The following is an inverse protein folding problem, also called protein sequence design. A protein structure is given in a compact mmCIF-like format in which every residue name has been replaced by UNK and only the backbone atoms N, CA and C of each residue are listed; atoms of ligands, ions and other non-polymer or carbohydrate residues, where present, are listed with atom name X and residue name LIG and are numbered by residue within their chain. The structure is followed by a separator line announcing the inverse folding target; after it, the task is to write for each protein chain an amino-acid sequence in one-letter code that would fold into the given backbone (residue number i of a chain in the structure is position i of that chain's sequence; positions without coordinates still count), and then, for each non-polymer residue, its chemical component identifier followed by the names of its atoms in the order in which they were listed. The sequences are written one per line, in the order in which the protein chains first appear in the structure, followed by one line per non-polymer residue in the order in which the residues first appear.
data_IF_616458882917
#
_entry.id   IF_616458882917
#
_cell.length_a   1.000
_cell.length_b   1.000
_cell.length_c   1.000
_cell.angle_alpha   90.00
_cell.angle_beta   90.00
_cell.angle_gamma   90.00
#
_symmetry.space_group_name_H-M   'P 1'
#
loop_
_entity.id
_entity.type
_entity.pdbx_description
1 polymer ?
#
# COMPACT_ATOMS: atom_id res chain seq x y z
N UNK A 1 -22.30 -2.11 3.50
CA UNK A 1 -22.91 -1.98 5.22
C UNK A 1 -22.27 -2.92 5.65
N UNK A 2 -21.58 -4.11 5.47
CA UNK A 2 -20.73 -4.87 6.48
C UNK A 2 -19.23 -4.37 6.81
N UNK A 3 -18.96 -4.34 5.60
CA UNK A 3 -17.77 -3.66 5.87
C UNK A 3 -17.37 -2.25 6.95
N UNK A 4 -18.74 -1.58 6.59
CA UNK A 4 -18.64 -0.04 7.10
C UNK A 4 -18.60 0.11 8.70
N UNK A 5 -19.24 -1.68 9.32
CA UNK A 5 -19.71 -1.49 10.68
C UNK A 5 -18.17 -2.76 11.35
N UNK A 6 -17.60 -3.01 10.19
CA UNK A 6 -16.33 -3.57 10.97
C UNK A 6 -16.08 -5.24 10.49
N UNK A 7 -17.10 -5.68 9.71
CA UNK A 7 -17.65 -6.56 9.48
C UNK A 7 -16.67 -6.94 8.04
N UNK A 8 -15.80 -8.23 7.76
CA UNK A 8 -15.04 -8.60 6.87
C UNK A 8 -16.52 -9.52 5.95
N UNK A 9 -15.65 -9.38 4.35
CA UNK A 9 -16.56 -10.56 3.58
C UNK A 9 -15.86 -12.06 2.93
N UNK A 10 -14.22 -11.90 2.40
CA UNK A 10 -13.61 -12.79 2.20
C UNK A 10 -12.43 -12.94 2.70
N UNK A 11 -11.34 -13.64 2.43
CA UNK A 11 -9.98 -13.23 3.20
C UNK A 11 -9.02 -14.27 2.39
N UNK A 12 -8.05 -13.73 1.98
CA UNK A 12 -6.88 -14.92 1.69
C UNK A 12 -6.15 -15.31 2.21
N UNK A 13 -5.48 -16.79 2.33
CA UNK A 13 -4.43 -17.80 2.44
C UNK A 13 -3.07 -16.70 2.38
N UNK A 14 -2.53 -16.07 3.22
CA UNK A 14 -1.12 -15.74 3.84
C UNK A 14 -0.24 -16.04 4.78
N UNK A 15 0.59 -16.78 4.24
CA UNK A 15 1.17 -17.53 5.68
C UNK A 15 2.16 -16.83 6.52
N UNK A 16 2.07 -15.68 6.68
CA UNK A 16 3.22 -14.73 7.46
C UNK A 16 2.64 -14.91 9.16
N UNK A 17 3.54 -14.98 9.63
CA UNK A 17 3.27 -14.91 11.47
C UNK A 17 3.96 -13.57 11.89
N UNK A 18 2.99 -12.91 12.51
CA UNK A 18 3.30 -11.90 13.06
C UNK A 18 3.64 -10.72 12.38
N UNK A 19 3.37 -10.28 11.26
CA UNK A 19 3.73 -9.61 10.09
C UNK A 19 2.76 -8.52 10.10
N UNK A 20 2.67 -7.11 10.53
CA UNK A 20 1.50 -5.83 9.83
C UNK A 20 2.15 -5.16 8.59
N UNK A 21 0.52 -5.16 7.52
CA UNK A 21 0.97 -5.06 6.14
C UNK A 21 0.53 -3.80 6.81
N UNK A 22 0.92 -2.40 5.91
CA UNK A 22 0.85 -0.85 5.96
C UNK A 22 0.41 -0.99 4.07
N UNK A 23 -0.37 0.48 3.96
CA UNK A 23 -0.80 1.09 2.96
C UNK A 23 -0.81 2.80 3.37
N UNK A 24 0.22 3.45 2.07
CA UNK A 24 0.17 4.30 2.39
C UNK A 24 -0.13 5.41 1.03
N UNK A 25 -1.24 6.24 0.87
CA UNK A 25 -1.53 7.28 -0.20
C UNK A 25 -1.48 8.84 -0.03
N UNK A 26 -1.06 9.47 -0.65
CA UNK A 26 -1.12 11.03 -0.26
C UNK A 26 -1.96 11.82 -1.75
N UNK A 27 -3.27 12.26 -1.41
CA UNK A 27 -3.63 12.70 -2.41
C UNK A 27 -3.87 14.33 -2.01
N UNK A 28 -3.10 14.72 -3.63
CA UNK A 28 -3.13 16.56 -3.95
C UNK A 28 -4.45 16.99 -4.83
N UNK A 29 -4.85 17.93 -4.02
CA UNK A 29 -6.08 18.93 -4.90
C UNK A 29 -5.10 19.95 -6.22
N UNK A 30 -5.50 19.64 -7.37
CA UNK A 30 -4.80 20.21 -8.38
C UNK A 30 -5.55 21.38 -8.28
N UNK A 31 -6.14 21.52 -8.19
CA UNK A 31 -7.34 22.88 -8.31
C UNK A 31 -7.14 23.89 -6.90
N UNK A 32 -6.91 23.48 -5.74
CA UNK A 32 -7.15 23.96 -4.85
C UNK A 32 -5.78 24.13 -4.39
N UNK A 33 -4.62 25.01 -3.60
CA UNK A 33 -3.42 25.25 -3.41
C UNK A 33 -2.96 24.97 -2.43
N UNK A 34 -4.32 24.75 -1.06
CA UNK A 34 -4.22 24.35 0.04
C UNK A 34 -4.42 22.76 0.75
N UNK A 35 -3.56 22.44 0.96
CA UNK A 35 -3.51 21.12 2.16
C UNK A 35 -3.15 19.38 1.25
N UNK A 36 -2.29 18.94 1.67
CA UNK A 36 -2.25 17.64 0.68
C UNK A 36 -2.90 16.93 1.81
N UNK A 37 -3.71 15.49 1.57
CA UNK A 37 -3.95 14.76 2.66
C UNK A 37 -2.89 13.31 2.76
N UNK A 38 -2.28 13.04 3.45
CA UNK A 38 -1.50 11.26 3.40
C UNK A 38 -2.56 10.65 4.12
N UNK A 39 -3.04 9.64 3.89
CA UNK A 39 -3.46 8.23 4.48
C UNK A 39 -2.96 7.25 4.69
N UNK A 40 -2.85 6.90 5.97
CA UNK A 40 -2.22 5.43 6.42
C UNK A 40 -3.23 4.63 7.08
N UNK A 41 -3.09 3.33 6.55
CA UNK A 41 -3.62 2.23 6.46
C UNK A 41 -2.96 1.06 6.81
N UNK A 42 -2.95 0.24 8.25
CA UNK A 42 -2.51 -0.76 8.91
C UNK A 42 -3.45 -2.26 8.57
N UNK A 43 -3.21 -3.30 9.12
CA UNK A 43 -3.70 -4.61 8.70
C UNK A 43 -3.46 -4.97 10.68
N UNK A 44 -4.59 -5.52 11.33
CA UNK A 44 -4.86 -5.30 12.72
C UNK A 44 -4.78 -6.72 13.20
N UNK A 45 -4.84 -8.03 11.69
CA UNK A 45 -5.16 -9.23 12.43
C UNK A 45 -4.68 -10.24 11.46
N UNK A 46 -4.08 -11.35 11.82
CA UNK A 46 -3.34 -12.43 10.59
C UNK A 46 -3.49 -12.74 9.52
N UNK A 47 -5.67 -12.83 9.47
CA UNK A 47 -6.22 -12.71 8.10
C UNK A 47 -5.92 -11.42 7.42
N UNK A 48 -5.80 -10.36 7.81
CA UNK A 48 -5.69 -8.93 6.89
C UNK A 48 -7.02 -8.64 6.28
N UNK A 49 -8.19 -9.05 7.36
CA UNK A 49 -9.35 -8.40 7.00
C UNK A 49 -9.80 -7.35 7.93
N UNK A 50 -9.15 -6.74 9.18
CA UNK A 50 -9.05 -5.56 10.02
C UNK A 50 -7.88 -4.43 9.60
N UNK A 51 -8.76 -3.43 9.64
CA UNK A 51 -7.55 -2.06 9.16
C UNK A 51 -7.72 -1.42 10.11
N UNK A 52 -6.68 -0.92 10.56
CA UNK A 52 -6.54 0.40 11.26
C UNK A 52 -6.44 1.70 10.01
N UNK A 53 -7.13 2.73 10.20
CA UNK A 53 -7.08 3.70 9.03
C UNK A 53 -6.80 5.35 9.58
N UNK A 54 -5.88 5.93 9.12
CA UNK A 54 -5.72 7.34 9.99
C UNK A 54 -5.33 8.21 8.59
N UNK A 55 -5.87 9.73 8.70
CA UNK A 55 -5.44 10.35 7.58
C UNK A 55 -5.08 11.55 8.44
N UNK A 56 -3.90 12.35 7.81
CA UNK A 56 -3.42 13.29 8.25
C UNK A 56 -3.14 14.86 7.17
N UNK A 57 -3.90 15.77 7.03
CA UNK A 57 -4.14 16.72 6.49
C UNK A 57 -3.23 17.93 6.49
N UNK A 58 -2.19 18.25 5.76
CA UNK A 58 -0.92 18.90 5.68
C UNK A 58 -0.33 19.72 4.95
N UNK A 59 -0.54 20.97 4.97
CA UNK A 59 0.38 22.25 4.19
C UNK A 59 1.64 21.88 3.50
N UNK A 60 2.55 21.28 3.88
CA UNK A 60 3.69 21.32 3.81
C UNK A 60 4.13 19.96 3.77
N UNK A 61 5.24 19.64 3.16
CA UNK A 61 6.10 18.34 2.87
C UNK A 61 6.36 17.55 4.34
N UNK A 62 6.82 18.07 4.56
CA UNK A 62 7.53 18.11 6.01
C UNK A 62 6.37 17.49 6.99
N UNK A 63 6.17 18.19 6.97
CA UNK A 63 4.55 17.28 8.37
C UNK A 63 4.03 16.31 7.77
N UNK A 64 3.70 15.79 6.29
CA UNK A 64 3.46 14.75 5.99
C UNK A 64 4.20 13.73 6.57
N UNK A 65 5.60 13.59 7.00
CA UNK A 65 5.92 12.67 6.91
C UNK A 65 5.83 12.69 8.74
N UNK A 66 6.03 13.33 9.48
CA UNK A 66 5.23 13.28 10.60
C UNK A 66 4.34 13.17 11.37
N UNK A 67 3.33 13.49 10.12
CA UNK A 67 1.80 13.05 10.12
C UNK A 67 1.51 11.26 10.16
N UNK A 68 2.35 10.76 9.40
CA UNK A 68 2.55 9.48 8.72
C UNK A 68 3.31 9.00 10.21
N UNK A 69 4.10 8.92 10.66
CA UNK A 69 4.97 8.69 11.67
C UNK A 69 3.99 8.43 12.96
N UNK A 70 3.61 9.21 13.20
CA UNK A 70 2.17 9.38 14.11
C UNK A 70 1.25 8.35 14.30
N UNK A 71 0.77 8.43 12.56
CA UNK A 71 -0.21 7.52 12.17
C UNK A 71 -0.02 6.17 12.89
N UNK A 72 1.64 5.05 12.79
CA UNK A 72 2.19 4.23 12.49
C UNK A 72 2.10 4.10 13.56
N UNK A 73 2.61 4.83 14.57
CA UNK A 73 2.66 4.53 16.65
C UNK A 73 1.10 4.07 16.72
N UNK A 74 0.07 4.96 16.31
CA UNK A 74 -1.20 4.70 16.92
C UNK A 74 -1.71 3.52 15.99
N UNK A 75 -1.20 2.75 14.81
CA UNK A 75 -1.81 1.93 14.26
C UNK A 75 -0.68 0.91 15.08
N UNK A 76 0.73 0.54 15.23
CA UNK A 76 0.92 -0.32 16.70
C UNK A 76 0.54 -0.33 18.23
N UNK A 77 0.25 0.75 18.82
CA UNK A 77 -0.91 0.93 20.24
C UNK A 77 -2.18 -0.17 19.19
N UNK A 78 -3.05 0.01 18.17
CA UNK A 78 -4.01 -0.58 17.76
C UNK A 78 -4.04 -2.03 17.86
N UNK A 79 -2.59 -2.69 17.60
CA UNK A 79 -1.97 -3.96 16.84
C UNK A 79 -1.68 -4.64 18.19
N UNK A 80 -1.21 -3.53 19.19
CA UNK A 80 -0.52 -4.32 20.70
C UNK A 80 -1.60 -4.55 21.51
N UNK A 81 -2.48 -3.70 21.57
CA UNK A 81 -3.90 -3.87 22.33
C UNK A 81 -4.85 -5.03 21.72
N UNK A 82 -5.14 -5.36 20.49
CA UNK A 82 -5.31 -6.31 20.05
C UNK A 82 -4.98 -7.84 20.35
N UNK A 83 -3.45 -7.72 19.81
CA UNK A 83 -2.82 -9.10 19.65
C UNK A 83 -2.37 -9.00 21.10
N UNK A 84 -1.90 -8.37 22.17
CA UNK A 84 -0.87 -8.44 23.14
C UNK A 84 0.42 -8.16 22.79
N UNK A 85 0.95 -8.07 22.13
CA UNK A 85 2.22 -8.37 21.14
C UNK A 85 2.40 -7.25 19.63
N UNK A 86 3.41 -6.59 19.96
CA UNK A 86 3.99 -5.74 18.52
C UNK A 86 4.19 -6.87 17.70
N UNK A 87 4.38 -6.47 16.25
CA UNK A 87 4.35 -6.90 14.85
C UNK A 87 6.15 -7.58 14.84
N UNK A 88 6.56 -8.54 14.06
CA UNK A 88 7.87 -8.83 14.42
C UNK A 88 8.58 -8.13 13.20
N UNK A 89 7.57 -8.19 11.78
CA UNK A 89 8.03 -7.46 10.49
C UNK A 89 6.72 -6.47 10.42
N UNK A 90 6.99 -5.53 9.94
CA UNK A 90 5.95 -4.08 8.99
C UNK A 90 6.72 -4.88 7.72
N UNK A 91 5.41 -4.50 6.60
CA UNK A 91 5.23 -4.08 5.10
C UNK A 91 4.68 -3.39 4.51
N UNK A 92 5.60 -2.33 4.51
CA UNK A 92 4.92 -1.04 3.94
C UNK A 92 4.81 -0.88 2.72
N UNK A 93 3.67 -0.51 2.03
CA UNK A 93 3.24 -0.08 0.40
C UNK A 93 2.99 1.61 0.41
N UNK A 94 3.84 1.83 -0.01
CA UNK A 94 3.62 3.62 -0.71
C UNK A 94 3.57 3.97 -1.88
N UNK A 95 2.17 4.50 -1.79
CA UNK A 95 1.29 4.58 -3.22
C UNK A 95 1.71 6.17 -4.02
N UNK A 96 1.67 6.69 -4.74
CA UNK A 96 1.89 8.03 -5.23
C UNK A 96 3.61 8.77 -5.71
N UNK A 97 3.85 7.81 -5.54
CA UNK A 97 5.81 8.71 -5.11
C UNK A 97 6.22 8.37 -7.22
N UNK A 98 6.66 9.30 -7.48
CA UNK A 98 7.34 9.35 -8.52
C UNK A 98 8.75 9.10 -7.98
N UNK A 99 9.57 8.73 -9.77
CA UNK A 99 11.07 8.24 -9.41
C UNK A 99 11.79 9.80 -8.64
N UNK A 100 11.56 10.92 -9.16
CA UNK A 100 12.30 12.25 -8.26
C UNK A 100 12.00 12.09 -6.80
N UNK A 101 11.15 11.29 -6.15
CA UNK A 101 10.81 11.18 -5.14
C UNK A 101 11.11 10.12 -4.13
N UNK A 102 12.13 9.00 -4.95
CA UNK A 102 12.37 7.82 -4.16
C UNK A 102 13.13 8.03 -2.93
N UNK A 103 14.56 8.80 -3.57
CA UNK A 103 15.23 9.25 -2.37
C UNK A 103 14.75 9.83 -1.51
N UNK A 104 13.84 10.77 -1.60
CA UNK A 104 13.48 11.31 -0.01
C UNK A 104 12.46 10.28 0.21
N UNK A 105 11.65 9.15 0.40
CA UNK A 105 11.37 8.04 0.92
C UNK A 105 12.56 7.23 1.68
N UNK A 106 13.68 6.98 0.63
CA UNK A 106 15.00 6.41 1.44
C UNK A 106 15.30 7.18 2.03
N UNK A 107 15.61 8.27 2.03
CA UNK A 107 16.46 9.71 3.46
C UNK A 107 15.44 10.09 4.30
N UNK A 108 14.41 9.98 4.07
CA UNK A 108 14.02 10.79 5.46
C UNK A 108 12.49 10.38 5.90
N UNK A 109 11.67 9.20 5.00
CA UNK A 109 10.50 8.64 5.41
C UNK A 109 10.67 7.32 6.08
N UNK A 110 11.69 6.64 5.36
CA UNK A 110 12.44 5.27 5.92
C UNK A 110 13.27 5.08 7.49
N UNK A 111 13.93 6.35 7.50
CA UNK A 111 14.53 6.34 8.71
C UNK A 111 13.29 6.70 9.81
N UNK A 112 12.17 7.50 9.73
CA UNK A 112 11.35 8.10 10.87
C UNK A 112 10.73 6.32 11.39
N UNK A 113 10.13 5.57 10.36
CA UNK A 113 9.55 4.66 10.84
C UNK A 113 10.44 3.83 11.78
N UNK A 114 11.87 3.81 10.87
CA UNK A 114 12.69 2.58 11.37
C UNK A 114 12.96 3.54 13.72
N UNK A 115 13.12 4.74 13.48
CA UNK A 115 12.99 4.99 14.83
C UNK A 115 11.86 5.04 15.77
N UNK A 116 10.88 4.80 15.13
CA UNK A 116 9.36 3.86 15.43
C UNK A 116 9.76 2.39 15.99
N UNK A 117 10.38 1.72 15.03
CA UNK A 117 10.21 0.33 15.02
C UNK A 117 11.09 -0.14 16.12
N UNK A 118 12.59 0.68 16.02
CA UNK A 118 13.77 0.57 17.25
C UNK A 118 14.71 -0.56 16.72
N UNK A 119 15.29 -1.33 17.65
CA UNK A 119 15.77 -2.51 16.68
C UNK A 119 15.12 -3.86 16.69
N UNK A 120 13.75 -4.04 17.21
CA UNK A 120 13.15 -5.43 17.36
C UNK A 120 12.28 -6.08 16.20
N UNK A 121 11.70 -4.84 15.51
CA UNK A 121 10.65 -5.05 14.48
C UNK A 121 11.69 -4.72 13.20
N UNK A 122 11.48 -5.47 12.34
CA UNK A 122 11.86 -5.06 10.52
C UNK A 122 10.68 -4.61 9.97
N UNK A 123 11.65 -3.69 8.87
CA UNK A 123 10.70 -2.99 8.39
C UNK A 123 11.16 -3.67 6.64
N UNK A 124 10.42 -3.98 6.04
CA UNK A 124 10.39 -3.96 4.16
C UNK A 124 9.30 -3.23 3.87
N UNK A 125 10.14 -1.97 2.43
CA UNK A 125 9.39 -0.87 2.37
C UNK A 125 9.35 -1.01 0.76
N UNK A 126 8.21 -1.03 0.17
CA UNK A 126 8.02 -1.06 -1.19
C UNK A 126 7.33 0.48 -1.50
N UNK A 127 7.84 0.67 -2.75
CA UNK A 127 7.01 1.81 -3.71
C UNK A 127 6.65 1.25 -5.43
N UNK A 128 5.31 1.56 -4.88
CA UNK A 128 4.16 1.33 -6.56
C UNK A 128 4.30 2.47 -7.12
N UNK A 129 4.45 2.20 -8.44
CA UNK A 129 4.33 3.33 -9.58
C UNK A 129 3.21 2.75 -10.31
N UNK A 130 1.90 3.28 -10.50
CA UNK A 130 0.60 3.44 -11.31
C UNK A 130 0.66 3.82 -12.58
N UNK A 131 1.90 5.23 -12.98
CA UNK A 131 1.90 5.57 -14.22
C UNK A 131 2.89 5.37 -14.85
N UNK A 132 3.35 4.20 -15.84
CA UNK A 132 4.60 4.02 -16.22
C UNK A 132 4.24 3.99 -17.78
N UNK A 133 5.53 3.90 -18.96
CA UNK A 133 5.12 4.13 -19.24
C UNK A 133 5.19 2.16 -20.56
N UNK A 134 5.91 1.68 -19.73
CA UNK A 134 5.71 0.08 -20.07
C UNK A 134 4.54 -0.42 -20.17
N UNK A 135 4.61 -1.50 -21.30
CA UNK A 135 3.68 -2.17 -21.97
C UNK A 135 4.18 -3.60 -21.94
N UNK A 136 3.55 -4.68 -21.53
CA UNK A 136 3.35 -6.33 -21.84
C UNK A 136 2.67 -6.50 -22.49
N UNK A 137 2.94 -7.29 -23.62
CA UNK A 137 1.98 -8.41 -24.26
C UNK A 137 2.35 -9.64 -24.57
N UNK A 138 1.64 -10.85 -24.19
CA UNK A 138 1.75 -12.15 -24.63
C UNK A 138 1.65 -12.02 -26.03
N UNK A 139 2.98 -12.25 -26.53
CA UNK A 139 2.40 -13.06 -28.57
C UNK A 139 2.23 -14.66 -28.39
N UNK A 140 1.29 -14.48 -28.81
CA UNK A 140 0.31 -15.87 -29.24
C UNK A 140 0.37 -15.74 -31.12
N UNK A 141 1.60 -16.55 -31.85
CA UNK A 141 1.26 -16.46 -32.76
C UNK A 141 1.24 -15.43 -33.85
N UNK A 142 1.96 -14.11 -33.51
CA UNK A 142 1.64 -12.81 -34.22
C UNK A 142 0.70 -11.95 -34.12
N UNK A 143 -0.27 -12.66 -33.07
CA UNK A 143 -1.82 -11.99 -32.36
C UNK A 143 -0.71 -11.37 -31.08
N UNK A 144 -0.48 -10.44 -30.57
CA UNK A 144 -0.24 -9.57 -29.54
C UNK A 144 -1.55 -9.61 -28.62
N UNK A 145 -2.21 -10.41 -27.84
CA UNK A 145 -2.71 -10.04 -26.26
C UNK A 145 -2.25 -9.46 -24.83
N UNK A 146 -3.10 -8.87 -24.50
CA UNK A 146 -2.69 -8.53 -23.11
C UNK A 146 -2.77 -9.57 -22.12
N UNK A 147 -1.41 -9.48 -21.42
CA UNK A 147 -0.69 -10.89 -19.99
C UNK A 147 -2.11 -11.14 -19.54
N UNK A 148 -2.22 -11.89 -18.47
CA UNK A 148 -2.99 -12.20 -17.73
C UNK A 148 -2.61 -11.88 -16.19
N UNK A 149 -3.72 -11.67 -15.25
CA UNK A 149 -3.56 -11.62 -14.16
C UNK A 149 -2.81 -12.67 -13.81
N UNK A 150 -1.95 -11.91 -12.69
CA UNK A 150 -0.83 -12.80 -12.10
C UNK A 150 1.25 -12.46 -12.50
N UNK A 151 0.88 -12.23 -14.18
CA UNK A 151 2.10 -11.90 -14.96
C UNK A 151 3.29 -11.29 -13.87
N UNK A 152 3.79 -11.63 -13.68
CA UNK A 152 5.08 -11.05 -12.94
C UNK A 152 6.52 -10.43 -14.25
N UNK A 153 7.07 -9.74 -14.20
CA UNK A 153 8.44 -9.36 -14.98
C UNK A 153 8.93 -8.61 -13.58
N UNK A 154 10.51 -9.55 -13.51
CA UNK A 154 11.74 -9.07 -12.71
C UNK A 154 12.61 -9.44 -13.66
N UNK A 155 13.26 -10.04 -14.56
CA UNK A 155 14.23 -9.56 -15.26
C UNK A 155 13.95 -8.68 -16.69
N UNK A 156 15.28 -8.26 -17.48
CA UNK A 156 15.45 -7.64 -18.18
C UNK A 156 15.26 -6.37 -18.62
N UNK A 157 14.25 -6.21 -18.07
CA UNK A 157 13.23 -4.89 -18.21
C UNK A 157 13.60 -3.68 -16.58
N UNK A 158 13.51 -4.70 -15.96
CA UNK A 158 14.13 -3.89 -14.35
C UNK A 158 15.12 -3.46 -14.51
N UNK A 159 15.22 -2.23 -13.07
CA UNK A 159 16.52 -1.55 -13.33
C UNK A 159 17.79 -2.48 -12.57
N UNK A 160 19.31 -1.95 -13.15
CA UNK A 160 20.14 -3.06 -12.81
C UNK A 160 20.50 -3.37 -11.15
N UNK A 161 20.31 -1.61 -10.76
CA UNK A 161 20.72 -1.00 -9.55
C UNK A 161 19.44 -1.53 -8.36
N UNK A 162 18.31 -1.55 -8.46
CA UNK A 162 17.56 -1.93 -7.61
C UNK A 162 16.66 -3.10 -7.94
N UNK A 163 16.00 -3.68 -6.39
CA UNK A 163 14.69 -4.83 -6.53
C UNK A 163 13.85 -4.08 -6.68
N UNK A 164 13.62 -4.01 -8.41
CA UNK A 164 12.37 -3.87 -8.77
C UNK A 164 11.60 -5.05 -9.30
N UNK A 165 10.44 -4.83 -9.83
CA UNK A 165 9.32 -6.04 -10.92
C UNK A 165 8.03 -5.42 -11.01
N UNK A 166 7.75 -5.50 -12.23
CA UNK A 166 6.22 -5.39 -12.68
C UNK A 166 5.63 -6.41 -12.12
N UNK A 167 4.04 -5.80 -11.96
CA UNK A 167 2.88 -6.97 -11.67
C UNK A 167 1.66 -6.58 -12.65
N UNK A 168 1.41 -7.68 -13.32
CA UNK A 168 -0.23 -7.32 -13.93
C UNK A 168 -1.43 -8.03 -13.26
N UNK A 169 -1.66 -7.07 -12.00
CA UNK A 169 -2.51 -7.77 -11.30
C UNK A 169 -4.27 -7.74 -11.67
N UNK A 170 -4.51 -6.99 -12.51
CA UNK A 170 -5.76 -7.03 -12.95
C UNK A 170 -5.87 -6.91 -14.73
N UNK A 171 -7.06 -7.91 -15.01
CA UNK A 171 -7.34 -8.12 -16.56
C UNK A 171 -8.13 -6.66 -16.92
N UNK A 172 -8.03 -6.19 -18.04
CA UNK A 172 -8.91 -5.15 -18.81
C UNK A 172 -9.80 -5.31 -19.60
N UNK A 173 -11.02 -5.14 -19.73
CA UNK A 173 -11.97 -5.31 -20.79
C UNK A 173 -11.60 -5.01 -22.80
N UNK A 174 -11.20 -3.30 -22.03
CA UNK A 174 -10.74 -2.38 -23.15
C UNK A 174 -9.61 -1.58 -22.98
N UNK A 175 -8.52 -1.85 -24.17
CA UNK A 175 -7.28 -1.31 -24.05
C UNK A 175 -6.30 -1.84 -23.81
N UNK A 176 -5.11 -1.73 -23.95
CA UNK A 176 -3.89 -2.61 -23.20
C UNK A 176 -3.46 -2.23 -21.93
N UNK A 177 -3.72 -3.65 -21.03
CA UNK A 177 -2.65 -3.12 -19.77
C UNK A 177 -2.00 -2.40 -19.50
N UNK A 178 -1.82 -1.60 -17.70
CA UNK A 178 -0.69 -1.13 -17.70
C UNK A 178 -0.48 -1.55 -16.23
N UNK A 179 1.06 -2.26 -16.40
CA UNK A 179 1.34 -2.69 -15.23
C UNK A 179 1.67 -2.26 -14.25
N UNK A 180 1.39 -2.82 -13.07
CA UNK A 180 2.02 -2.01 -11.77
C UNK A 180 3.75 -2.01 -11.97
N UNK A 181 4.74 -1.27 -11.57
CA UNK A 181 5.71 -1.29 -11.02
C UNK A 181 5.90 -1.47 -9.62
N UNK A 182 6.53 -2.18 -9.06
CA UNK A 182 6.70 -2.05 -7.45
C UNK A 182 8.41 -1.95 -7.41
N UNK A 183 9.01 -1.28 -6.45
CA UNK A 183 10.58 -0.90 -6.35
C UNK A 183 10.33 -1.54 -4.95
N UNK A 184 11.47 -1.93 -4.39
CA UNK A 184 11.58 -2.46 -2.73
C UNK A 184 12.91 -1.49 -2.33
N UNK A 185 12.76 -0.52 -1.79
CA UNK A 185 13.64 0.53 -1.29
C UNK A 185 14.22 0.29 -0.14
N UNK A 186 13.68 -1.07 0.63
CA UNK A 186 14.30 -1.33 1.62
C UNK A 186 13.74 -2.68 2.17
N UNK A 187 14.33 -3.85 2.93
CA UNK A 187 13.76 -5.37 3.18
C UNK A 187 14.71 -5.23 4.00
N UNK A 188 14.58 -5.60 5.07
CA UNK A 188 15.37 -5.60 6.92
C UNK A 188 14.98 -6.94 6.71
N UNK A 189 13.93 -7.95 6.25
CA UNK A 189 13.37 -9.08 6.45
C UNK A 189 14.03 -10.69 5.63
N UNK A 190 14.84 -9.50 4.37
CA UNK A 190 15.63 -10.74 3.55
C UNK A 190 14.67 -10.94 2.94
N UNK A 191 13.50 -10.88 2.80
CA UNK A 191 12.38 -11.77 1.98
C UNK A 191 12.63 -12.24 1.05
N UNK A 192 12.47 -13.74 0.65
CA UNK A 192 12.82 -14.15 -1.34
C UNK A 192 11.72 -13.36 -2.53
N UNK A 193 12.47 -13.01 -3.49
CA UNK A 193 11.44 -12.05 -4.18
C UNK A 193 10.45 -12.59 -4.46
N UNK A 194 10.38 -14.05 -5.07
CA UNK A 194 9.01 -14.78 -5.07
C UNK A 194 7.39 -14.55 -3.84
N UNK A 195 8.38 -14.44 -3.19
CA UNK A 195 7.86 -14.17 -1.58
C UNK A 195 6.38 -13.09 -1.50
N UNK A 196 7.50 -11.84 -1.57
CA UNK A 196 7.23 -10.17 -1.87
C UNK A 196 6.26 -10.15 -3.15
N UNK A 197 6.05 -11.01 -3.93
CA UNK A 197 5.99 -10.55 -5.40
C UNK A 197 4.36 -11.69 -5.38
N UNK A 198 4.53 -12.74 -4.93
CA UNK A 198 3.32 -13.61 -4.29
C UNK A 198 2.43 -12.75 -3.36
N UNK A 199 2.70 -11.85 -2.39
CA UNK A 199 2.25 -11.57 -1.26
C UNK A 199 1.33 -10.56 -2.09
N UNK A 200 2.42 -9.25 -2.43
CA UNK A 200 1.44 -7.97 -3.55
C UNK A 200 0.48 -8.41 -4.41
N UNK A 201 0.71 -9.75 -5.28
CA UNK A 201 -0.29 -10.29 -5.65
C UNK A 201 -1.73 -10.43 -5.25
N UNK A 202 -1.59 -11.48 -4.28
CA UNK A 202 -2.49 -11.74 -2.99
C UNK A 202 -3.28 -10.64 -2.43
N UNK A 203 -2.49 -9.35 -1.93
CA UNK A 203 -3.22 -8.27 -1.46
C UNK A 203 -3.81 -7.60 -2.58
N UNK A 204 -3.78 -7.97 -3.52
CA UNK A 204 -4.57 -7.04 -4.49
C UNK A 204 -6.24 -7.50 -4.78
N UNK A 205 -6.40 -8.76 -4.03
CA UNK A 205 -7.94 -9.62 -3.90
C UNK A 205 -8.29 -9.02 -2.95
N UNK A 206 -8.05 -8.05 -1.87
CA UNK A 206 -8.08 -7.94 -0.15
C UNK A 206 -8.84 -6.64 -0.26
N UNK A 207 -9.61 -6.05 -1.39
CA UNK A 207 -10.04 -5.20 -1.71
C UNK A 207 -11.79 -5.25 -1.33
N UNK A 208 -12.50 -4.41 -0.52
CA UNK A 208 -13.91 -5.14 -0.57
C UNK A 208 -14.85 -4.60 -1.23
N UNK A 209 -14.35 -3.19 -1.85
CA UNK A 209 -15.62 -2.82 -2.82
C UNK A 209 -15.55 -3.63 -3.94
N UNK A 210 -14.94 -4.10 -4.42
CA UNK A 210 -14.77 -5.19 -5.52
C UNK A 210 -14.56 -6.40 -5.94
N UNK A 211 -15.42 -7.32 -6.20
CA UNK A 211 -15.78 -8.96 -6.46
C UNK A 211 -14.41 -9.37 -7.05
N UNK A 212 -13.08 -8.62 -7.25
CA UNK A 212 -11.82 -9.58 -8.40
C UNK A 212 -10.61 -8.85 -7.93
N UNK A 213 -9.62 -8.51 -8.43
CA UNK A 213 -8.70 -8.09 -8.53
C UNK A 213 -8.89 -6.74 -8.34
N UNK A 214 -8.01 -6.21 -7.95
CA UNK A 214 -7.55 -4.42 -8.12
C UNK A 214 -5.89 -4.04 -8.55
N UNK A 215 -5.59 -3.39 -9.17
CA UNK A 215 -4.74 -3.06 -9.68
C UNK A 215 -3.43 -2.86 -8.58
N UNK A 216 -3.63 -2.21 -7.41
CA UNK A 216 -2.60 -2.21 -6.44
C UNK A 216 -2.83 -3.04 -5.23
N UNK A 217 -1.71 -3.35 -4.23
CA UNK A 217 -2.54 -3.97 -3.39
C UNK A 217 -3.67 -3.08 -2.09
N UNK A 218 -4.42 -3.93 -1.18
CA UNK A 218 -5.88 -3.52 -1.22
C UNK A 218 -5.62 -2.60 0.03
N UNK A 219 -3.91 -2.39 0.97
CA UNK A 219 -3.92 -1.63 1.86
C UNK A 219 -4.11 -0.30 1.26
N UNK A 220 -3.27 0.27 0.24
CA UNK A 220 -2.82 1.05 -0.45
C UNK A 220 -4.32 1.58 -1.31
N UNK A 221 -5.25 0.70 -1.67
CA UNK A 221 -6.46 1.07 -2.77
C UNK A 221 -7.30 1.76 -1.07
N UNK A 222 -7.46 1.21 0.05
CA UNK A 222 -8.07 1.53 1.10
C UNK A 222 -7.42 2.64 2.06
N UNK A 223 -6.00 3.19 1.37
CA UNK A 223 -5.29 4.12 1.73
C UNK A 223 -5.81 5.67 1.03
N UNK A 224 -5.59 4.99 -0.82
CA UNK A 224 -6.28 6.16 -1.24
C UNK A 224 -7.59 6.70 -1.72
N UNK A 225 -8.82 5.82 -1.08
CA UNK A 225 -9.89 6.01 -0.69
C UNK A 225 -10.11 7.00 0.61
N UNK A 226 -9.31 6.68 1.51
CA UNK A 226 -9.54 7.58 2.66
C UNK A 226 -9.17 8.93 2.48
N UNK A 227 -7.79 8.77 1.48
CA UNK A 227 -7.26 10.74 1.37
C UNK A 227 -7.93 11.11 0.67
N UNK A 228 -9.11 10.15 -0.28
CA UNK A 228 -9.66 11.25 -1.88
C UNK A 228 -10.47 11.55 -0.63
N UNK A 229 -11.89 11.34 0.15
CA UNK A 229 -12.96 11.49 0.91
C UNK A 229 -12.39 12.70 1.55
N UNK A 230 -11.12 12.04 2.39
CA UNK A 230 -10.82 13.43 3.32
C UNK A 230 -10.66 14.71 2.48
N UNK A 231 -9.44 14.47 1.26
CA UNK A 231 -9.16 15.90 0.60
C UNK A 231 -10.21 16.62 0.47
N UNK A 232 -11.15 15.77 -0.50
CA UNK A 232 -12.63 16.17 -1.14
C UNK A 232 -14.00 16.88 -0.65
N UNK A 233 -14.00 15.87 0.51
CA UNK A 233 -15.25 15.56 1.14
C UNK A 233 -15.02 16.34 2.22
N UNK A 234 -14.45 15.85 3.15
CA UNK A 234 -14.36 16.18 4.57
C UNK A 234 -13.56 17.25 5.00
N UNK A 235 -12.51 17.39 4.91
CA UNK A 235 -11.51 18.53 4.81
C UNK A 235 -11.40 19.03 6.14
N UNK A 236 -11.49 17.36 7.28
CA UNK A 236 -11.21 17.25 8.83
C UNK A 236 -10.74 16.40 9.41
N UNK A 237 -10.09 16.12 10.54
CA UNK A 237 -9.71 15.08 11.13
C UNK A 237 -10.86 14.32 11.47
N UNK A 238 -11.13 12.66 11.59
CA UNK A 238 -12.03 11.39 11.46
C UNK A 238 -11.93 11.27 12.92
N UNK A 239 -13.21 11.38 13.37
CA UNK A 239 -13.42 10.54 14.98
C UNK A 239 -12.71 9.45 15.02
N UNK A 240 -12.15 9.14 16.56
CA UNK A 240 -10.86 7.63 16.94
C UNK A 240 -12.02 6.56 16.40
N UNK A 241 -13.15 6.56 17.06
CA UNK A 241 -13.61 5.50 16.88
C UNK A 241 -14.20 5.31 15.65
N UNK A 242 -13.30 5.45 14.55
CA UNK A 242 -13.94 5.34 13.38
C UNK A 242 -12.54 4.58 12.26
N UNK A 243 -11.12 4.44 13.05
CA UNK A 243 -10.13 4.44 13.02
C UNK A 243 -9.73 2.65 12.76
N UNK A 244 -10.78 2.45 13.21
CA UNK A 244 -10.51 0.67 12.68
C UNK A 244 -12.00 0.09 11.87
N UNK A 245 -12.46 0.67 11.39
CA UNK A 245 -13.39 0.74 10.46
C UNK A 245 -13.01 1.66 9.06
N UNK A 246 -13.95 0.20 8.25
CA UNK A 246 -13.58 0.64 7.11
C UNK A 246 -14.92 1.70 6.24
N UNK A 247 -14.82 2.53 7.01
CA UNK A 247 -16.55 3.65 6.91
C UNK A 247 -16.10 4.51 5.69
N UNK A 248 -15.04 4.73 4.93
CA UNK A 248 -14.80 5.49 3.66
C UNK A 248 -14.76 4.41 2.67
N UNK A 249 -15.02 3.58 2.60
CA UNK A 249 -15.78 2.54 1.36
C UNK A 249 -17.21 2.86 0.98
#
# INVERSE_FOLDING_TARGET
MNCKMGGSLWTVKIPFKNVMICGIDSYHDPYQKCNSVAAFVASLNSSYTQWFSKAAIQSEKEEIVNGLTSSFEAALECYKIRNGYLPDNVIIYRDGVGDGQLNLCAMYEIPQFERVCGKNMKITYLVIQKRNNTKFFLNNDNIYENPLPGTVVDKYITRSHMYDFFLVSQAVRHGTVSPMHFIVLRDDSNYGPDIIQKLSYKLCYLYYNWPGTVRIPACCMYAHKMAYLIGQSIQRDTARNLSEKLFYL
#
